data_IF_964297656197
#
_entry.id   IF_964297656197
#
_cell.length_a   1.000
_cell.length_b   1.000
_cell.length_c   1.000
_cell.angle_alpha   90.00
_cell.angle_beta   90.00
_cell.angle_gamma   90.00
#
_symmetry.space_group_name_H-M   'P 1'
#
loop_
_entity.id
_entity.type
_entity.pdbx_description
1 polymer ?
#
# COMPACT_ATOMS: atom_id res chain seq x y z
N UNK A 1 -6.03 26.22 -6.60
CA UNK A 1 -7.37 25.48 -6.71
C UNK A 1 -7.18 24.82 -8.21
N UNK A 2 -6.94 25.75 -8.99
CA UNK A 2 -7.61 25.54 -10.97
C UNK A 2 -5.83 24.79 -10.86
N UNK A 3 -4.75 25.02 -10.65
CA UNK A 3 -3.82 24.07 -11.01
C UNK A 3 -3.60 22.51 -10.58
N UNK A 4 -4.46 22.19 -9.67
CA UNK A 4 -4.77 21.16 -9.01
C UNK A 4 -5.53 20.21 -9.95
N UNK A 5 -6.52 20.85 -10.54
CA UNK A 5 -7.39 20.56 -11.54
C UNK A 5 -6.91 19.74 -12.98
N UNK A 6 -6.02 20.48 -13.09
CA UNK A 6 -5.31 20.14 -14.54
C UNK A 6 -4.12 19.05 -14.66
N UNK A 7 -4.06 18.57 -13.43
CA UNK A 7 -3.59 17.03 -13.49
C UNK A 7 -3.40 16.23 -12.56
N UNK A 8 -4.85 15.37 -12.66
CA UNK A 8 -5.35 14.52 -11.84
C UNK A 8 -5.69 13.25 -12.82
N UNK A 9 -5.05 12.56 -12.97
CA UNK A 9 -4.79 11.41 -13.18
C UNK A 9 -5.96 10.67 -13.03
N UNK A 10 -6.80 10.20 -13.46
CA UNK A 10 -7.62 8.89 -13.40
C UNK A 10 -7.08 7.24 -13.06
N UNK A 11 -7.89 7.46 -12.08
CA UNK A 11 -7.32 6.10 -11.08
C UNK A 11 -8.68 5.19 -11.51
N UNK A 12 -8.60 4.89 -12.77
CA UNK A 12 -9.80 3.87 -12.99
C UNK A 12 -10.63 3.23 -12.31
N UNK A 13 -9.38 2.19 -11.62
CA UNK A 13 -9.69 1.21 -11.22
C UNK A 13 -9.93 1.46 -10.05
N UNK A 14 -9.89 2.46 -9.21
CA UNK A 14 -10.44 2.85 -7.96
C UNK A 14 -11.90 3.09 -7.96
N UNK A 15 -12.13 4.40 -9.15
CA UNK A 15 -13.22 5.13 -9.01
C UNK A 15 -14.17 4.77 -9.31
N UNK A 16 -14.52 3.64 -10.41
CA UNK A 16 -15.24 2.60 -10.82
C UNK A 16 -16.20 1.73 -10.15
N UNK A 17 -14.72 1.36 -9.13
CA UNK A 17 -15.34 0.01 -7.77
C UNK A 17 -15.75 0.72 -6.61
N UNK A 18 -15.88 2.46 -6.60
CA UNK A 18 -16.02 3.04 -5.35
C UNK A 18 -17.13 2.74 -5.65
N UNK A 19 -17.83 3.98 -7.06
CA UNK A 19 -19.33 4.52 -7.54
C UNK A 19 -19.72 3.50 -6.99
N UNK A 20 -19.43 2.01 -7.70
CA UNK A 20 -20.53 0.59 -7.53
C UNK A 20 -21.39 1.00 -6.31
N UNK A 21 -20.53 1.51 -5.12
CA UNK A 21 -21.07 1.11 -3.67
C UNK A 21 -22.02 2.74 -3.14
N UNK A 22 -21.73 3.21 -3.96
CA UNK A 22 -22.70 4.61 -3.66
C UNK A 22 -24.28 4.63 -3.49
N UNK A 23 -25.51 4.61 -3.08
CA UNK A 23 -26.55 4.32 -2.79
C UNK A 23 -26.56 2.97 -2.19
N UNK A 24 -25.90 2.06 -1.97
CA UNK A 24 -25.82 0.54 -1.68
C UNK A 24 -25.91 0.90 0.09
N UNK A 25 -26.17 1.96 1.05
CA UNK A 25 -26.24 2.15 2.63
C UNK A 25 -24.58 1.85 3.47
N UNK A 26 -23.66 2.12 2.47
CA UNK A 26 -22.20 1.60 2.78
C UNK A 26 -21.49 2.89 3.09
N UNK A 27 -20.89 2.93 3.92
CA UNK A 27 -19.64 3.79 4.54
C UNK A 27 -18.63 3.22 3.88
N UNK A 28 -17.75 4.43 2.82
CA UNK A 28 -16.73 4.36 1.94
C UNK A 28 -15.47 4.53 2.89
N UNK A 29 -14.52 3.69 3.01
CA UNK A 29 -13.63 4.40 3.44
C UNK A 29 -12.15 4.23 2.59
N UNK A 30 -11.46 5.43 2.18
CA UNK A 30 -10.25 5.44 1.44
C UNK A 30 -8.96 5.38 2.44
N UNK A 31 -8.11 4.04 2.30
CA UNK A 31 -6.59 4.22 3.22
C UNK A 31 -5.46 4.29 2.51
N UNK A 32 -4.28 4.22 3.27
CA UNK A 32 -3.02 3.99 2.53
C UNK A 32 -2.75 4.73 2.97
N UNK A 33 -0.79 4.81 2.57
CA UNK A 33 0.15 5.63 2.75
C UNK A 33 -0.01 7.07 2.88
N UNK A 34 0.19 7.79 3.58
CA UNK A 34 0.55 9.14 2.92
C UNK A 34 1.40 9.65 1.74
N UNK A 35 0.64 10.94 0.89
CA UNK A 35 1.06 11.35 0.01
C UNK A 35 0.35 9.96 -1.57
N UNK A 36 -0.05 8.88 -1.09
CA UNK A 36 -0.63 8.05 -2.43
C UNK A 36 -1.55 8.49 -3.09
N UNK A 37 -2.26 9.80 -2.62
CA UNK A 37 -3.51 10.57 -3.79
C UNK A 37 -5.14 10.31 -2.94
N UNK A 38 -4.99 9.70 -1.54
CA UNK A 38 -6.41 9.30 -1.28
C UNK A 38 -7.19 10.24 -1.41
N UNK A 39 -6.86 12.10 -1.14
CA UNK A 39 -7.62 12.69 -1.66
C UNK A 39 -7.93 13.23 -2.63
N UNK A 40 -6.99 13.00 -3.82
CA UNK A 40 -6.96 13.67 -5.46
C UNK A 40 -8.44 12.14 -5.84
N UNK A 41 -8.26 11.29 -5.08
CA UNK A 41 -9.46 9.81 -5.16
C UNK A 41 -10.84 10.31 -4.82
N UNK A 42 -11.02 10.98 -3.64
CA UNK A 42 -11.62 11.64 -3.27
C UNK A 42 -12.46 12.74 -3.72
N UNK A 43 -11.67 13.60 -4.03
CA UNK A 43 -12.15 14.95 -4.62
C UNK A 43 -12.54 14.51 -5.74
N UNK A 44 -12.54 13.58 -6.83
CA UNK A 44 -12.70 13.85 -8.26
C UNK A 44 -13.83 12.71 -7.67
N UNK A 45 -14.45 11.97 -7.20
CA UNK A 45 -15.75 11.83 -7.10
C UNK A 45 -16.11 12.93 -6.32
N UNK A 46 -15.91 13.47 -5.66
CA UNK A 46 -16.89 14.89 -4.62
C UNK A 46 -17.35 15.86 -5.67
N UNK A 47 -15.99 15.86 -6.95
CA UNK A 47 -16.46 16.80 -8.39
C UNK A 47 -17.48 16.41 -9.14
N UNK A 48 -17.58 14.73 -9.29
CA UNK A 48 -18.37 14.15 -10.06
C UNK A 48 -20.03 14.60 -9.58
N UNK A 49 -20.02 14.49 -8.32
CA UNK A 49 -21.35 14.60 -7.48
C UNK A 49 -21.51 16.02 -7.56
N UNK A 50 -20.73 16.77 -7.26
CA UNK A 50 -21.25 18.21 -6.94
C UNK A 50 -21.97 18.88 -8.39
N UNK A 51 -21.77 18.08 -9.70
CA UNK A 51 -22.37 18.45 -10.47
C UNK A 51 -23.74 18.13 -11.02
N UNK A 52 -24.34 17.88 -10.14
CA UNK A 52 -25.48 17.46 -10.28
C UNK A 52 -26.15 17.82 -8.94
N UNK A 53 -27.37 19.01 -9.82
CA UNK A 53 -28.11 19.63 -8.65
C UNK A 53 -29.11 19.28 -8.16
N UNK A 54 -29.22 17.74 -8.06
CA UNK A 54 -29.91 16.85 -7.48
C UNK A 54 -29.59 16.92 -6.51
N UNK A 55 -28.21 16.60 -6.25
CA UNK A 55 -26.93 16.09 -4.91
C UNK A 55 -27.08 17.98 -4.13
N UNK A 56 -26.74 17.11 -2.24
CA UNK A 56 -26.27 17.76 -1.66
C UNK A 56 -25.03 17.48 -1.56
N UNK A 57 -24.15 18.16 -1.83
CA UNK A 57 -22.76 17.37 -0.89
C UNK A 57 -21.62 17.91 -0.20
N UNK A 58 -21.03 17.85 0.91
CA UNK A 58 -20.52 18.35 2.04
C UNK A 58 -19.55 17.84 2.08
N UNK A 59 -18.35 18.70 1.79
CA UNK A 59 -16.66 18.18 2.12
C UNK A 59 -16.41 19.06 3.00
N UNK A 60 -15.58 17.96 4.16
CA UNK A 60 -14.95 18.33 4.84
C UNK A 60 -13.39 17.92 4.98
N UNK A 61 -12.45 18.96 4.87
CA UNK A 61 -11.10 18.69 4.67
C UNK A 61 -10.35 19.34 6.17
N UNK A 62 -9.75 18.42 7.00
CA UNK A 62 -9.36 18.37 8.23
C UNK A 62 -8.01 19.05 8.24
N UNK A 63 -7.67 19.08 6.97
CA UNK A 63 -6.19 19.77 6.97
C UNK A 63 -6.18 21.40 6.77
N UNK A 64 -7.76 21.34 6.65
CA UNK A 64 -7.78 23.07 6.77
C UNK A 64 -8.66 23.70 7.78
N UNK A 65 -7.84 24.60 8.26
CA UNK A 65 -8.55 25.89 9.89
C UNK A 65 -9.38 25.84 9.59
N UNK A 66 -10.24 26.17 8.71
CA UNK A 66 -11.63 26.07 7.94
C UNK A 66 -12.63 25.27 8.66
N UNK A 67 -12.08 24.07 9.49
CA UNK A 67 -12.96 23.14 9.53
C UNK A 67 -12.12 22.62 11.12
N UNK A 68 -11.23 23.95 11.80
CA UNK A 68 -10.53 23.68 13.08
C UNK A 68 -11.68 23.93 13.77
N UNK A 69 -12.73 23.84 14.09
CA UNK A 69 -13.83 23.96 15.07
C UNK A 69 -14.95 22.29 15.08
N UNK A 70 -14.17 21.60 14.14
CA UNK A 70 -14.94 19.94 14.24
C UNK A 70 -13.76 19.12 14.73
N UNK A 71 -13.82 19.43 16.09
CA UNK A 71 -13.15 18.92 17.37
C UNK A 71 -13.41 17.55 17.57
N UNK A 72 -14.58 16.99 17.81
CA UNK A 72 -14.58 15.48 18.11
C UNK A 72 -16.64 15.89 17.07
N UNK A 73 -16.84 13.96 17.42
CA UNK A 73 -17.89 13.85 16.99
C UNK A 73 -19.20 14.62 16.82
N UNK A 74 -19.18 15.25 18.19
CA UNK A 74 -20.75 16.47 18.57
C UNK A 74 -20.76 17.28 17.60
N UNK A 75 -19.20 18.11 17.10
CA UNK A 75 -19.20 19.17 16.11
C UNK A 75 -19.60 18.53 14.99
N UNK A 76 -18.64 17.47 14.32
CA UNK A 76 -19.56 16.63 13.66
C UNK A 76 -20.46 16.64 12.76
N UNK A 77 -21.30 15.86 13.75
CA UNK A 77 -22.84 15.87 13.58
C UNK A 77 -23.27 17.10 14.13
N UNK A 78 -23.19 18.01 14.63
CA UNK A 78 -23.88 19.44 14.23
C UNK A 78 -23.65 20.06 12.91
N UNK A 79 -22.15 20.20 12.63
CA UNK A 79 -21.84 20.56 11.22
C UNK A 79 -22.35 20.00 10.01
N UNK A 80 -23.12 18.66 10.26
CA UNK A 80 -23.65 18.14 9.22
C UNK A 80 -25.02 18.36 9.31
N UNK A 81 -25.90 18.21 10.17
CA UNK A 81 -26.76 18.59 10.94
C UNK A 81 -27.13 19.73 9.90
N UNK A 82 -26.51 20.73 10.23
CA UNK A 82 -27.11 22.39 9.70
C UNK A 82 -26.71 22.21 8.08
N UNK A 83 -26.60 21.57 7.68
CA UNK A 83 -25.96 21.71 6.02
C UNK A 83 -26.47 20.31 5.34
N UNK A 84 -27.68 19.22 5.95
CA UNK A 84 -28.33 17.94 5.21
C UNK A 84 -29.72 18.97 4.15
N UNK A 85 -29.65 18.77 3.58
CA UNK A 85 -30.99 19.08 2.54
C UNK A 85 -32.01 17.74 2.42
N UNK A 86 -33.00 17.64 3.13
CA UNK A 86 -34.14 16.76 3.36
C UNK A 86 -34.67 16.89 1.65
N UNK A 87 -34.54 17.39 0.75
CA UNK A 87 -34.97 17.81 -0.79
C UNK A 87 -34.16 16.83 -1.42
N UNK A 88 -33.01 16.63 -1.33
CA UNK A 88 -32.02 16.53 -2.22
C UNK A 88 -31.59 14.88 -1.36
N UNK A 89 -30.43 13.76 -2.62
CA UNK A 89 -29.28 13.01 -2.40
C UNK A 89 -28.44 13.84 -1.47
N UNK A 90 -28.29 13.60 0.25
CA UNK A 90 -26.71 13.85 0.84
C UNK A 90 -25.88 13.15 0.72
N UNK A 91 -24.51 13.66 0.42
CA UNK A 91 -23.36 12.98 -0.04
C UNK A 91 -22.13 13.67 1.15
N UNK A 92 -21.93 13.23 2.30
CA UNK A 92 -20.75 13.89 3.06
C UNK A 92 -19.50 12.93 2.90
N UNK A 93 -18.28 13.61 2.61
CA UNK A 93 -16.85 13.36 2.22
C UNK A 93 -15.75 14.28 3.09
N UNK A 94 -15.38 13.28 3.83
CA UNK A 94 -14.37 13.69 5.39
C UNK A 94 -13.10 13.23 4.91
N UNK A 95 -12.32 13.67 4.88
CA UNK A 95 -10.44 13.87 4.53
C UNK A 95 -10.32 14.32 5.72
N UNK A 96 -9.28 12.91 5.77
CA UNK A 96 -8.05 12.59 6.98
C UNK A 96 -9.25 12.65 8.42
N UNK A 97 -9.76 11.90 8.51
CA UNK A 97 -11.36 12.02 9.60
C UNK A 97 -10.69 11.25 10.61
N UNK A 98 -9.68 10.85 10.91
CA UNK A 98 -9.31 10.55 12.11
C UNK A 98 -8.71 11.36 13.13
N UNK A 99 -8.36 12.47 12.42
CA UNK A 99 -7.92 13.99 13.42
C UNK A 99 -9.23 14.97 14.13
N UNK A 100 -10.61 13.99 13.61
CA UNK A 100 -11.92 14.16 14.77
C UNK A 100 -12.04 13.23 15.91
N UNK A 101 -11.68 13.51 16.96
CA UNK A 101 -12.05 12.67 18.33
C UNK A 101 -13.28 11.50 18.21
N UNK A 102 -13.16 11.17 18.14
CA UNK A 102 -14.12 9.78 18.28
C UNK A 102 -15.50 9.51 17.06
N UNK A 103 -15.03 10.22 16.15
CA UNK A 103 -15.31 9.89 14.88
C UNK A 103 -16.48 8.91 14.23
N UNK A 104 -15.94 7.79 15.49
CA UNK A 104 -16.68 6.85 14.40
C UNK A 104 -18.21 6.85 15.41
N UNK A 105 -18.43 7.22 15.99
CA UNK A 105 -19.43 7.83 16.65
C UNK A 105 -20.54 8.22 16.02
N UNK A 106 -19.96 9.80 15.21
CA UNK A 106 -20.79 10.37 14.77
C UNK A 106 -21.08 9.65 13.42
N UNK A 107 -19.67 8.81 12.73
CA UNK A 107 -20.27 7.88 11.34
C UNK A 107 -21.34 7.28 11.53
N UNK A 108 -21.56 6.41 12.76
CA UNK A 108 -22.66 5.39 13.05
C UNK A 108 -23.84 6.03 13.32
N UNK A 109 -24.02 6.87 13.77
CA UNK A 109 -25.07 7.81 13.72
C UNK A 109 -26.22 8.40 12.31
N UNK A 110 -25.18 9.24 11.64
CA UNK A 110 -25.25 9.52 10.44
C UNK A 110 -25.66 8.27 9.34
N UNK A 111 -24.90 7.11 9.58
CA UNK A 111 -25.66 6.15 9.04
C UNK A 111 -26.13 5.32 9.26
N UNK A 112 -26.70 5.61 10.38
CA UNK A 112 -28.06 4.78 11.27
C UNK A 112 -29.41 5.03 10.42
N UNK A 113 -29.44 6.80 10.64
CA UNK A 113 -30.03 7.80 10.37
C UNK A 113 -30.62 7.68 8.68
N UNK A 114 -29.45 7.22 7.67
CA UNK A 114 -29.57 6.66 6.36
C UNK A 114 -29.68 8.06 6.03
N UNK A 115 -29.08 9.26 6.33
CA UNK A 115 -29.41 10.78 6.11
C UNK A 115 -28.76 11.13 5.13
N UNK A 116 -27.44 10.40 4.87
CA UNK A 116 -26.34 10.48 3.76
C UNK A 116 -25.58 9.54 3.35
N UNK A 117 -24.89 9.85 2.35
CA UNK A 117 -24.24 8.70 1.68
C UNK A 117 -22.63 9.24 2.43
N UNK A 118 -21.93 8.30 3.16
CA UNK A 118 -20.54 8.67 3.83
C UNK A 118 -19.55 8.28 3.26
N UNK A 119 -18.32 9.25 2.74
CA UNK A 119 -17.03 8.79 1.96
C UNK A 119 -15.78 9.39 3.78
N UNK A 120 -14.86 8.26 3.45
CA UNK A 120 -13.79 9.21 4.74
C UNK A 120 -12.42 8.83 3.75
N UNK A 121 -11.61 9.19 4.09
CA UNK A 121 -10.18 9.39 4.00
C UNK A 121 -9.13 8.60 5.26
N UNK A 122 -8.31 8.07 5.71
CA UNK A 122 -7.49 8.20 6.55
C UNK A 122 -6.14 7.26 6.54
N UNK A 123 -4.71 8.16 7.27
CA UNK A 123 -3.42 7.44 6.81
C UNK A 123 -2.97 6.64 7.90
N UNK A 124 -3.92 6.16 8.18
CA UNK A 124 -3.58 4.77 9.54
C UNK A 124 -4.44 3.08 9.19
N UNK A 125 -3.94 2.34 9.00
CA UNK A 125 -4.66 1.22 9.11
C UNK A 125 -5.68 0.68 10.47
N UNK A 126 -5.11 1.37 11.73
CA UNK A 126 -5.95 0.97 12.93
C UNK A 126 -7.63 1.77 12.42
N UNK A 127 -7.77 2.89 12.28
CA UNK A 127 -9.08 3.69 11.40
C UNK A 127 -9.70 2.59 11.12
N UNK A 128 -9.42 1.17 10.42
CA UNK A 128 -10.55 1.00 9.62
C UNK A 128 -10.72 -0.88 9.99
N UNK A 129 -9.69 -0.87 10.99
CA UNK A 129 -8.97 -2.35 11.56
C UNK A 129 -10.19 -2.61 12.48
N UNK A 130 -10.34 -1.81 13.74
CA UNK A 130 -10.46 -2.97 15.01
C UNK A 130 -11.89 -2.30 15.23
N UNK A 131 -12.72 -0.84 15.69
CA UNK A 131 -13.16 -0.15 15.78
C UNK A 131 -14.61 0.08 14.92
N UNK A 132 -14.23 0.45 13.74
CA UNK A 132 -15.03 1.14 13.16
C UNK A 132 -15.81 0.31 11.83
N UNK A 133 -15.08 -0.96 11.74
CA UNK A 133 -15.10 -2.27 11.37
C UNK A 133 -16.41 -2.92 12.26
N UNK A 134 -15.68 -3.26 13.93
CA UNK A 134 -16.84 -3.83 14.84
C UNK A 134 -17.86 -3.10 15.00
N UNK A 135 -18.13 -1.78 15.00
CA UNK A 135 -18.93 -0.61 15.51
C UNK A 135 -20.23 -0.60 14.24
N UNK A 136 -19.24 -0.38 12.84
CA UNK A 136 -20.05 -0.48 11.77
C UNK A 136 -21.00 -1.94 11.08
N UNK A 137 -20.80 -2.99 11.97
CA UNK A 137 -21.29 -4.43 11.86
C UNK A 137 -21.47 -5.08 10.07
N UNK A 138 -20.23 -4.81 9.26
CA UNK A 138 -20.43 -4.88 8.32
C UNK A 138 -21.07 -3.87 6.86
N UNK A 139 -21.00 -2.72 7.28
CA UNK A 139 -21.73 -1.46 6.60
C UNK A 139 -20.94 -0.67 6.33
N UNK A 140 -19.50 -1.01 6.12
CA UNK A 140 -18.42 -0.68 5.53
C UNK A 140 -18.18 -0.89 4.32
N UNK A 141 -17.30 -0.33 3.33
CA UNK A 141 -16.54 -1.21 2.55
C UNK A 141 -15.24 -0.12 2.54
N UNK A 142 -14.24 -1.00 3.05
CA UNK A 142 -12.55 -0.63 2.83
C UNK A 142 -11.90 -0.19 1.12
N UNK A 143 -11.18 0.60 1.00
CA UNK A 143 -10.17 0.63 -0.23
C UNK A 143 -9.04 0.93 -0.24
N UNK A 144 -7.72 0.16 -0.42
CA UNK A 144 -6.65 0.35 -0.02
C UNK A 144 -6.11 1.34 -1.20
N UNK A 145 -6.00 2.42 -0.99
CA UNK A 145 -5.10 3.33 -2.24
C UNK A 145 -3.71 3.36 -1.98
N UNK A 146 -3.08 2.48 -3.26
CA UNK A 146 -1.48 2.32 -3.55
C UNK A 146 -1.08 3.23 -4.29
N UNK A 147 0.30 3.84 -4.03
CA UNK A 147 1.23 4.46 -4.93
C UNK A 147 0.71 4.22 -6.48
N UNK A 148 1.26 4.85 -7.55
CA UNK A 148 0.78 4.52 -8.82
C UNK A 148 1.69 3.45 -9.04
N UNK A 149 0.98 2.51 -10.01
CA UNK A 149 1.30 1.52 -10.37
C UNK A 149 2.09 1.66 -11.46
N UNK A 150 3.02 0.64 -12.23
CA UNK A 150 3.88 0.77 -13.42
C UNK A 150 3.14 1.31 -14.86
N UNK A 151 1.77 1.27 -14.68
CA UNK A 151 1.76 1.83 -16.37
C UNK A 151 0.79 3.23 -15.96
N UNK A 152 0.41 3.54 -14.32
CA UNK A 152 0.09 4.89 -13.96
C UNK A 152 1.03 5.83 -13.80
N UNK A 153 2.62 4.99 -13.43
CA UNK A 153 3.71 5.84 -13.60
C UNK A 153 4.40 6.06 -14.30
N UNK A 154 4.14 5.32 -15.65
CA UNK A 154 4.23 5.98 -17.31
C UNK A 154 3.82 6.86 -17.63
N UNK A 155 2.41 6.61 -17.68
CA UNK A 155 1.28 7.81 -17.86
C UNK A 155 1.71 8.98 -17.51
N UNK A 156 1.86 9.00 -16.16
CA UNK A 156 1.64 10.20 -14.94
C UNK A 156 2.79 11.19 -15.46
N UNK A 157 4.00 10.44 -15.49
CA UNK A 157 5.38 10.69 -16.20
C UNK A 157 5.39 11.11 -17.44
N UNK A 158 4.29 10.65 -17.95
CA UNK A 158 4.63 10.98 -19.90
C UNK A 158 5.48 9.94 -20.11
N UNK A 159 6.49 9.38 -19.83
CA UNK A 159 7.46 8.28 -19.92
C UNK A 159 6.95 7.38 -21.49
N UNK A 160 8.23 6.44 -21.70
CA UNK A 160 7.40 5.84 -22.77
C UNK A 160 7.85 4.64 -22.22
N UNK A 161 7.04 3.67 -22.27
CA UNK A 161 7.06 2.40 -21.61
C UNK A 161 7.78 1.26 -22.44
N UNK A 162 9.50 1.43 -21.70
CA UNK A 162 10.72 0.79 -21.82
C UNK A 162 11.11 0.34 -20.62
N UNK A 163 12.78 -0.43 -20.92
CA UNK A 163 13.32 -0.58 -19.45
C UNK A 163 14.19 0.28 -18.62
N UNK A 164 13.90 1.78 -19.33
CA UNK A 164 14.55 2.77 -18.46
C UNK A 164 13.55 3.32 -17.79
N UNK A 165 12.38 3.66 -18.38
CA UNK A 165 11.14 3.94 -17.77
C UNK A 165 10.85 2.90 -16.31
N UNK A 166 10.73 1.21 -16.26
CA UNK A 166 11.17 0.54 -15.52
C UNK A 166 12.20 0.91 -14.17
N UNK A 167 13.37 0.93 -14.36
CA UNK A 167 14.39 1.47 -14.15
C UNK A 167 14.04 2.98 -12.75
N UNK A 168 13.30 3.45 -13.48
CA UNK A 168 12.96 4.72 -13.16
C UNK A 168 11.71 4.43 -12.08
N UNK A 169 10.82 3.63 -12.45
CA UNK A 169 9.66 3.75 -11.36
C UNK A 169 10.12 2.37 -10.17
N UNK A 170 11.07 1.61 -10.63
CA UNK A 170 11.93 0.79 -9.19
C UNK A 170 12.59 1.33 -8.38
N UNK A 171 13.21 2.89 -9.14
CA UNK A 171 13.98 3.94 -8.42
C UNK A 171 13.41 4.62 -7.51
N UNK A 172 12.60 5.40 -8.30
CA UNK A 172 11.63 6.32 -7.24
C UNK A 172 10.41 6.20 -6.58
N UNK A 173 9.34 4.91 -6.95
CA UNK A 173 8.45 4.71 -6.18
C UNK A 173 7.15 4.73 -7.23
N UNK A 174 6.00 4.84 -6.49
CA UNK A 174 4.71 5.77 -6.96
C UNK A 174 3.88 6.60 -6.67
N UNK A 175 5.02 7.68 -5.86
CA UNK A 175 4.48 8.57 -5.29
C UNK A 175 4.22 9.68 -6.53
N UNK A 176 2.90 10.08 -6.26
CA UNK A 176 2.56 11.23 -6.85
C UNK A 176 3.10 12.43 -7.27
N UNK A 177 3.25 12.75 -6.43
CA UNK A 177 3.78 14.10 -5.94
C UNK A 177 5.54 14.25 -7.30
N UNK A 178 6.25 13.17 -7.00
CA UNK A 178 7.12 13.26 -8.08
C UNK A 178 7.15 13.87 -9.11
N UNK A 179 5.95 13.76 -9.88
CA UNK A 179 5.69 14.74 -11.17
C UNK A 179 6.12 15.97 -11.31
N UNK A 180 5.43 16.74 -9.88
CA UNK A 180 5.61 18.24 -9.97
C UNK A 180 7.37 18.37 -9.42
N UNK A 181 8.23 17.68 -9.33
CA UNK A 181 9.43 17.88 -8.87
C UNK A 181 10.31 17.85 -10.02
N UNK A 182 9.80 16.78 -11.16
CA UNK A 182 10.23 16.41 -12.52
C UNK A 182 11.33 15.28 -11.66
N UNK A 183 11.42 13.71 -12.68
CA UNK A 183 12.45 12.44 -12.33
C UNK A 183 13.80 13.12 -12.76
N UNK A 184 14.06 13.95 -12.98
CA UNK A 184 15.68 14.04 -13.71
C UNK A 184 16.13 15.17 -12.32
N UNK A 185 15.52 15.86 -11.21
CA UNK A 185 15.81 16.54 -10.16
C UNK A 185 16.32 15.83 -8.80
N UNK A 186 17.16 14.97 -8.76
CA UNK A 186 17.43 13.89 -7.88
C UNK A 186 17.80 14.39 -6.43
N UNK A 187 18.46 16.13 -6.38
CA UNK A 187 18.12 16.64 -5.32
C UNK A 187 17.11 17.32 -4.60
N UNK A 188 15.74 17.71 -5.37
CA UNK A 188 14.69 17.84 -4.76
C UNK A 188 14.21 16.71 -4.67
N UNK A 189 14.00 15.40 -4.49
CA UNK A 189 13.42 14.13 -4.52
C UNK A 189 14.24 13.70 -3.49
N UNK A 190 15.44 14.06 -3.30
CA UNK A 190 16.05 13.40 -2.08
C UNK A 190 15.83 13.46 -0.96
N UNK A 191 15.53 15.58 -0.89
CA UNK A 191 14.90 16.40 0.11
C UNK A 191 13.22 16.01 0.20
N UNK A 192 12.77 15.90 -0.48
CA UNK A 192 11.16 15.16 -0.88
C UNK A 192 11.07 13.86 0.20
N UNK A 193 11.69 13.09 -0.17
CA UNK A 193 11.86 11.80 0.48
C UNK A 193 12.04 11.88 1.83
N UNK A 194 13.00 12.64 2.20
CA UNK A 194 13.39 13.01 3.89
C UNK A 194 12.37 13.40 4.27
N UNK A 195 11.49 14.49 3.61
CA UNK A 195 10.58 15.47 4.05
C UNK A 195 9.34 14.18 4.69
N UNK A 196 8.84 13.40 3.75
CA UNK A 196 7.93 12.46 3.70
C UNK A 196 8.03 11.47 4.98
N UNK A 197 9.41 10.83 4.83
CA UNK A 197 9.93 10.24 6.06
C UNK A 197 9.37 10.47 7.37
N UNK A 198 10.08 11.77 7.58
CA UNK A 198 10.10 12.77 9.01
C UNK A 198 8.47 12.71 9.15
N UNK A 199 7.76 13.30 7.96
CA UNK A 199 6.43 13.35 8.08
C UNK A 199 5.54 12.29 8.99
N UNK A 200 5.98 10.71 8.36
CA UNK A 200 5.35 10.07 8.68
C UNK A 200 5.85 9.58 9.67
N UNK A 201 6.97 9.21 10.01
CA UNK A 201 7.65 8.80 11.35
C UNK A 201 7.45 9.33 12.32
N UNK A 202 7.47 11.31 12.25
CA UNK A 202 7.69 11.77 13.57
C UNK A 202 5.99 11.73 13.80
N UNK A 203 5.22 12.64 13.22
CA UNK A 203 3.98 12.87 13.08
C UNK A 203 2.55 11.41 13.56
N UNK A 204 2.66 10.64 12.27
CA UNK A 204 1.85 9.53 12.36
C UNK A 204 2.48 8.15 13.24
N UNK A 205 3.57 8.51 13.15
CA UNK A 205 3.89 7.14 14.68
C UNK A 205 4.22 7.88 16.30
N UNK A 206 5.06 8.51 16.11
CA UNK A 206 5.45 8.88 17.31
C UNK A 206 4.96 9.91 18.21
N UNK A 207 3.99 10.78 17.93
CA UNK A 207 3.03 12.03 18.43
C UNK A 207 1.89 10.48 18.52
N UNK A 208 1.71 10.29 17.66
CA UNK A 208 0.15 9.19 17.51
C UNK A 208 0.30 7.95 19.36
N UNK A 209 1.82 7.14 18.70
CA UNK A 209 1.89 6.24 20.05
C UNK A 209 2.51 6.30 20.55
N UNK A 210 2.78 7.92 21.35
CA UNK A 210 3.38 8.36 22.33
C UNK A 210 4.94 7.68 22.35
N UNK A 211 5.81 7.54 20.94
CA UNK A 211 6.95 6.77 20.94
C UNK A 211 7.96 7.55 21.99
N UNK A 212 8.74 7.06 23.20
CA UNK A 212 10.10 7.69 23.66
C UNK A 212 11.10 7.47 22.96
N UNK A 213 11.26 6.36 22.68
CA UNK A 213 12.89 5.90 21.98
C UNK A 213 12.84 5.85 20.38
N UNK A 214 13.05 6.89 20.33
CA UNK A 214 12.85 7.53 18.51
C UNK A 214 13.99 7.39 17.85
N UNK A 215 15.53 7.18 18.19
CA UNK A 215 16.59 6.54 17.23
C UNK A 215 16.17 4.79 17.35
N UNK A 216 15.84 4.15 17.76
CA UNK A 216 15.45 2.94 17.78
C UNK A 216 14.51 2.72 16.41
N UNK A 217 13.26 3.47 16.94
CA UNK A 217 12.31 3.42 15.52
C UNK A 217 13.28 3.34 14.07
N UNK A 218 14.19 4.70 14.19
CA UNK A 218 14.85 5.46 13.15
C UNK A 218 15.58 4.19 12.40
N UNK A 219 16.25 3.48 13.72
CA UNK A 219 17.19 2.50 13.38
C UNK A 219 16.48 1.14 12.45
N UNK A 220 15.26 0.77 13.11
CA UNK A 220 14.55 -0.32 12.81
C UNK A 220 14.00 -0.47 11.09
N UNK A 221 13.53 1.00 11.08
CA UNK A 221 12.92 1.42 9.86
C UNK A 221 13.70 1.10 8.87
N UNK A 222 15.08 1.77 9.15
CA UNK A 222 16.14 1.27 8.36
C UNK A 222 16.71 -0.28 7.94
N UNK A 223 16.86 -0.43 9.27
CA UNK A 223 17.10 -2.55 9.09
C UNK A 223 16.44 -3.04 8.24
N UNK A 224 14.82 -2.70 8.40
CA UNK A 224 14.00 -3.45 7.34
C UNK A 224 13.96 -3.14 6.13
N UNK A 225 14.28 -1.63 5.80
CA UNK A 225 13.99 -1.25 4.77
C UNK A 225 16.09 -2.13 3.92
N UNK A 226 16.58 -2.06 4.67
CA UNK A 226 17.93 -2.90 3.41
C UNK A 226 17.96 -4.24 4.14
N UNK A 227 16.98 -5.25 4.04
CA UNK A 227 16.51 -6.36 4.13
C UNK A 227 14.85 -6.27 4.09
N UNK A 228 14.86 -5.65 3.13
CA UNK A 228 13.16 -6.22 2.50
C UNK A 228 13.40 -7.89 1.83
N UNK A 229 12.09 -8.68 2.37
CA UNK A 229 11.86 -9.91 2.00
C UNK A 229 12.14 -11.13 2.93
N UNK A 230 13.59 -10.82 3.43
CA UNK A 230 14.22 -11.33 4.16
C UNK A 230 13.28 -11.84 5.45
N UNK A 231 13.30 -13.15 5.65
CA UNK A 231 12.48 -13.65 7.01
C UNK A 231 13.34 -13.41 8.75
N UNK A 232 12.58 -12.53 8.96
CA UNK A 232 12.54 -12.12 10.50
C UNK A 232 12.38 -13.06 11.63
N UNK A 233 12.63 -13.21 13.17
CA UNK A 233 12.11 -12.95 14.45
C UNK A 233 11.94 -11.54 15.03
N UNK A 234 11.38 -11.38 15.83
CA UNK A 234 11.46 -10.05 16.50
C UNK A 234 12.93 -10.73 17.38
N UNK A 235 12.77 -11.51 17.97
CA UNK A 235 14.17 -11.69 18.65
C UNK A 235 15.58 -11.67 17.51
N UNK A 236 15.73 -12.04 16.82
CA UNK A 236 16.79 -12.03 15.39
C UNK A 236 17.36 -10.47 15.35
N UNK A 237 16.22 -10.08 15.27
CA UNK A 237 16.54 -8.52 15.17
C UNK A 237 17.08 -7.31 16.81
N UNK A 238 16.33 -8.18 17.91
CA UNK A 238 16.64 -7.94 18.78
C UNK A 238 18.19 -8.28 18.90
N UNK A 239 18.51 -8.79 18.68
CA UNK A 239 20.16 -9.38 18.67
C UNK A 239 20.71 -8.76 17.79
N UNK A 240 20.39 -8.51 16.19
CA UNK A 240 21.28 -7.56 15.42
C UNK A 240 21.39 -6.52 16.12
N UNK A 241 19.95 -5.78 16.70
CA UNK A 241 20.07 -4.16 17.24
C UNK A 241 21.35 -4.19 18.59
N UNK A 242 20.86 -4.82 19.63
CA UNK A 242 22.06 -4.98 20.71
C UNK A 242 23.40 -5.14 20.00
N UNK A 243 24.01 -5.86 18.93
CA UNK A 243 25.21 -6.31 18.61
C UNK A 243 26.05 -5.08 17.99
N UNK A 244 24.64 -3.50 18.07
CA UNK A 244 25.23 -2.54 17.77
C UNK A 244 24.76 -1.77 18.67
N UNK A 245 25.08 -2.19 19.93
CA UNK A 245 24.88 -0.37 20.68
C UNK A 245 23.39 -0.60 20.99
N UNK A 246 22.37 -1.12 20.17
CA UNK A 246 21.07 -0.29 20.52
C UNK A 246 20.28 -1.16 21.86
N UNK A 247 19.79 -0.37 22.75
CA UNK A 247 18.87 -1.26 23.77
C UNK A 247 17.74 -1.40 23.20
N UNK A 248 16.97 -2.40 23.12
CA UNK A 248 15.71 -2.89 23.21
C UNK A 248 15.36 -4.17 23.56
N UNK A 249 13.77 -3.90 23.33
CA UNK A 249 13.30 -5.34 23.99
C UNK A 249 12.95 -5.99 22.94
N UNK A 250 12.42 -7.16 22.55
CA UNK A 250 11.61 -7.56 21.88
C UNK A 250 9.59 -7.47 21.52
N UNK A 251 9.23 -7.52 22.77
CA UNK A 251 7.83 -6.34 22.60
C UNK A 251 8.29 -4.82 22.29
N UNK A 252 9.29 -4.47 22.46
CA UNK A 252 9.25 -3.39 21.93
C UNK A 252 9.94 -2.95 19.98
N UNK A 253 10.12 -4.06 19.90
CA UNK A 253 9.97 -4.30 18.58
C UNK A 253 8.83 -4.80 17.93
N UNK A 254 8.37 -5.36 18.57
CA UNK A 254 7.14 -5.86 17.80
C UNK A 254 6.02 -4.79 17.67
N UNK A 255 5.81 -4.14 18.64
CA UNK A 255 4.72 -2.40 18.68
C UNK A 255 5.41 -1.77 17.54
N UNK A 256 6.70 -1.44 17.72
CA UNK A 256 7.29 -0.73 16.42
C UNK A 256 7.06 -1.39 14.57
N UNK A 257 7.23 -2.47 14.71
CA UNK A 257 7.22 -3.17 13.64
C UNK A 257 5.47 -3.17 13.37
N UNK A 258 4.40 -3.08 14.50
CA UNK A 258 3.25 -3.21 13.95
C UNK A 258 2.75 -1.35 13.47
N UNK A 259 3.41 -0.74 14.37
CA UNK A 259 2.75 0.55 14.18
C UNK A 259 3.68 1.49 12.95
N UNK A 260 4.99 1.11 12.82
CA UNK A 260 5.38 0.88 10.40
C UNK A 260 4.26 -0.03 10.07
N UNK A 261 3.44 -0.82 10.05
CA UNK A 261 2.42 -1.32 9.45
C UNK A 261 1.33 -0.44 9.33
N UNK A 262 0.74 -0.12 10.61
CA UNK A 262 -0.20 0.66 10.45
C UNK A 262 -0.34 2.06 10.11
N UNK A 263 0.71 2.57 9.39
CA UNK A 263 1.51 3.60 9.33
C UNK A 263 1.31 3.63 7.54
N UNK A 264 1.62 2.67 7.22
CA UNK A 264 0.88 2.15 6.02
C UNK A 264 2.61 2.43 5.25
N UNK A 265 4.33 1.92 5.84
CA UNK A 265 5.17 2.34 5.57
C UNK A 265 5.85 0.69 4.99
N UNK A 266 5.41 -0.14 5.57
CA UNK A 266 5.87 -1.74 5.40
C UNK A 266 4.55 -2.48 5.56
N UNK A 267 4.58 -3.77 4.58
CA UNK A 267 3.41 -4.71 5.33
C UNK A 267 4.31 -5.98 5.29
N UNK A 268 3.72 -6.62 6.10
CA UNK A 268 4.11 -7.85 6.95
C UNK A 268 3.41 -9.00 6.34
N UNK A 269 4.13 -9.67 5.85
CA UNK A 269 4.10 -11.10 4.78
C UNK A 269 4.44 -12.26 5.68
N UNK A 270 3.44 -13.04 6.03
CA UNK A 270 3.63 -14.28 6.43
C UNK A 270 3.37 -15.64 5.87
N UNK A 271 4.32 -16.72 6.53
CA UNK A 271 4.41 -17.72 5.37
C UNK A 271 3.36 -18.81 5.31
N UNK A 272 3.76 -19.77 4.19
CA UNK A 272 2.54 -20.54 3.67
C UNK A 272 3.42 -21.77 3.35
N UNK A 273 2.75 -22.80 4.40
CA UNK A 273 3.47 -24.09 3.80
C UNK A 273 2.75 -24.76 2.89
N UNK A 274 2.90 -24.76 1.59
CA UNK A 274 2.24 -25.49 0.32
C UNK A 274 1.88 -26.65 0.56
N UNK A 275 2.72 -27.45 1.06
CA UNK A 275 2.51 -29.29 0.78
C UNK A 275 1.10 -29.71 2.44
N UNK A 276 1.39 -28.56 3.20
CA UNK A 276 0.26 -28.77 4.43
C UNK A 276 -0.50 -27.81 4.32
N UNK A 277 -0.81 -27.25 3.26
CA UNK A 277 -1.72 -25.79 3.17
C UNK A 277 -1.92 -25.40 4.22
N UNK A 278 -1.60 -24.63 5.22
CA UNK A 278 -1.64 -23.61 5.94
C UNK A 278 -0.68 -22.79 6.39
N UNK A 279 -1.05 -21.76 6.90
CA UNK A 279 -0.06 -20.60 6.91
C UNK A 279 0.66 -21.04 8.36
N UNK A 280 1.99 -20.71 8.53
CA UNK A 280 3.15 -20.70 9.33
C UNK A 280 2.72 -19.54 10.16
N UNK A 281 3.37 -19.72 11.68
CA UNK A 281 3.11 -18.08 12.42
C UNK A 281 4.38 -17.96 13.13
N UNK A 282 5.54 -18.35 12.52
CA UNK A 282 7.02 -18.24 12.51
C UNK A 282 7.31 -17.46 11.58
N UNK A 283 8.05 -16.38 11.34
CA UNK A 283 8.95 -15.94 11.02
C UNK A 283 8.32 -14.63 9.86
N UNK A 284 8.33 -13.81 9.62
CA UNK A 284 7.94 -12.75 8.87
C UNK A 284 8.51 -12.20 8.29
N UNK A 285 8.50 -11.64 6.70
CA UNK A 285 9.11 -11.20 5.75
C UNK A 285 8.33 -9.60 5.73
N UNK A 286 9.12 -8.91 5.33
CA UNK A 286 8.60 -7.13 5.06
C UNK A 286 8.64 -6.66 3.91
N UNK A 287 7.85 -6.07 3.47
CA UNK A 287 7.70 -4.97 2.38
C UNK A 287 7.29 -3.68 2.37
N UNK A 288 7.86 -2.49 1.48
CA UNK A 288 7.36 -1.46 1.66
C UNK A 288 6.47 -1.16 0.44
N UNK A 289 5.62 -0.35 0.99
CA UNK A 289 4.48 0.28 0.03
C UNK A 289 4.86 1.08 -0.12
N UNK A 290 6.09 2.65 -0.87
CA UNK A 290 6.85 2.47 -1.91
C UNK A 290 8.36 2.51 -1.97
N UNK A 291 8.82 2.18 -2.88
CA UNK A 291 10.43 1.56 -3.19
C UNK A 291 10.83 3.28 -3.18
N UNK A 292 10.57 4.60 -3.54
CA UNK A 292 11.19 5.43 -3.49
C UNK A 292 12.08 5.74 -1.89
N UNK A 293 10.78 5.82 -1.29
CA UNK A 293 10.82 5.66 0.51
C UNK A 293 11.82 4.53 1.17
N UNK A 294 11.63 3.53 0.17
CA UNK A 294 12.85 2.39 0.85
C UNK A 294 14.08 3.07 -0.04
N UNK A 295 14.66 3.20 -1.05
CA UNK A 295 15.43 3.39 -1.48
C UNK A 295 16.63 5.02 -0.85
N UNK A 296 15.60 5.66 -0.60
CA UNK A 296 16.35 6.45 0.45
C UNK A 296 16.40 6.24 1.59
N UNK A 297 16.48 5.74 2.56
CA UNK A 297 16.15 5.20 3.60
C UNK A 297 17.48 4.08 3.33
N UNK A 298 17.45 3.59 2.69
CA UNK A 298 19.02 2.80 2.31
C UNK A 298 20.05 3.78 1.99
N UNK A 299 20.07 4.79 1.03
CA UNK A 299 20.58 5.53 0.60
C UNK A 299 21.52 4.81 -0.44
N UNK A 300 23.00 5.78 -1.03
CA UNK A 300 22.87 5.61 -2.58
C UNK A 300 23.66 4.36 -2.61
N UNK A 301 24.27 4.10 -1.56
CA UNK A 301 25.26 2.83 -1.78
C UNK A 301 24.68 1.27 -2.06
N UNK A 302 23.30 1.31 -2.01
CA UNK A 302 22.64 0.13 -1.70
C UNK A 302 21.46 0.35 -2.68
N UNK A 303 20.99 1.56 -3.62
CA UNK A 303 19.81 1.22 -4.76
C UNK A 303 19.99 0.04 -5.65
N UNK A 304 20.65 -0.33 -5.65
CA UNK A 304 20.70 -1.35 -6.40
C UNK A 304 20.20 -3.02 -6.41
N UNK A 305 20.28 -3.11 -5.05
CA UNK A 305 19.36 -4.45 -4.80
C UNK A 305 18.30 -4.73 -5.93
N UNK A 306 18.23 -5.03 -6.73
CA UNK A 306 17.43 -5.18 -8.17
C UNK A 306 16.56 -6.46 -7.66
N UNK A 307 16.89 -7.37 -7.57
CA UNK A 307 16.05 -8.76 -6.81
C UNK A 307 15.58 -7.94 -6.14
N UNK A 308 15.39 -7.99 -4.83
CA UNK A 308 14.50 -7.49 -3.62
C UNK A 308 13.86 -6.24 -3.98
N UNK A 309 13.74 -5.01 -4.94
CA UNK A 309 13.32 -4.33 -5.64
C UNK A 309 12.13 -4.68 -6.53
N UNK A 310 12.94 -6.28 -7.29
CA UNK A 310 11.54 -6.47 -8.41
C UNK A 310 10.58 -7.03 -7.67
N UNK A 311 11.07 -8.10 -6.51
CA UNK A 311 10.12 -8.94 -5.45
C UNK A 311 9.31 -7.91 -4.96
N UNK A 312 9.48 -6.75 -4.27
CA UNK A 312 8.80 -5.90 -3.53
C UNK A 312 7.91 -5.59 -4.62
N UNK A 313 7.93 -5.61 -5.72
CA UNK A 313 7.75 -4.97 -6.88
C UNK A 313 6.28 -5.71 -7.44
N UNK A 314 6.54 -7.10 -7.86
CA UNK A 314 5.61 -8.13 -7.73
C UNK A 314 4.98 -8.30 -6.87
N UNK A 315 5.20 -8.33 -5.38
CA UNK A 315 4.41 -8.14 -4.64
C UNK A 315 3.49 -6.76 -4.28
N UNK A 316 3.48 -5.66 -4.45
CA UNK A 316 2.60 -4.88 -4.77
C UNK A 316 1.67 -4.89 -5.45
N UNK A 317 1.99 -5.20 -6.80
CA UNK A 317 1.49 -5.67 -8.01
C UNK A 317 -0.21 -7.16 -7.77
N UNK A 318 0.15 -7.91 -6.91
CA UNK A 318 -0.43 -9.02 -6.72
C UNK A 318 -1.39 -8.39 -5.42
N UNK A 319 -0.88 -7.65 -4.69
CA UNK A 319 -2.43 -6.89 -3.41
C UNK A 319 -3.24 -5.81 -4.48
N UNK A 320 -2.46 -5.32 -5.57
CA UNK A 320 -2.99 -4.39 -6.23
C UNK A 320 -4.39 -5.19 -6.97
N UNK A 321 -4.01 -6.67 -7.61
CA UNK A 321 -4.87 -7.55 -8.22
C UNK A 321 -5.80 -7.94 -7.00
N UNK A 322 -5.72 -7.57 -5.89
CA UNK A 322 -6.53 -8.17 -5.04
C UNK A 322 -6.54 -9.79 -4.73
N UNK A 323 -4.96 -10.02 -4.65
CA UNK A 323 -4.26 -11.52 -3.88
C UNK A 323 -4.39 -11.04 -2.72
N UNK A 324 -4.32 -12.47 -1.59
CA UNK A 324 -3.87 -12.34 -0.44
C UNK A 324 -2.32 -13.19 -0.95
N UNK A 325 -1.39 -12.50 -0.03
CA UNK A 325 -0.06 -12.94 -0.66
C UNK A 325 0.65 -13.88 0.78
N UNK A 326 1.29 -14.75 0.71
CA UNK A 326 2.54 -15.29 1.03
C UNK A 326 3.54 -16.06 0.65
N UNK A 327 4.89 -15.66 1.59
CA UNK A 327 6.13 -16.81 1.45
C UNK A 327 5.95 -17.59 1.13
N UNK A 328 6.21 -18.79 -0.29
CA UNK A 328 6.11 -20.11 0.21
C UNK A 328 6.86 -21.25 0.79
N UNK A 329 6.26 -21.90 1.65
CA UNK A 329 7.45 -22.84 1.97
C UNK A 329 6.96 -24.44 1.24
N UNK A 330 7.96 -24.89 0.55
CA UNK A 330 7.88 -26.39 0.67
C UNK A 330 9.21 -27.28 0.51
N UNK A 331 9.43 -28.13 1.77
CA UNK A 331 10.26 -28.77 1.92
C UNK A 331 11.43 -28.05 2.90
N UNK A 332 12.47 -27.83 1.81
CA UNK A 332 13.74 -26.80 2.35
C UNK A 332 13.85 -25.67 0.96
N UNK A 333 13.23 -25.76 0.21
CA UNK A 333 12.83 -25.40 -0.74
C UNK A 333 11.63 -23.87 -0.31
N UNK A 334 12.15 -22.34 -0.81
CA UNK A 334 11.26 -21.34 -0.74
C UNK A 334 10.83 -20.62 -1.84
N UNK A 335 9.61 -20.60 -2.48
CA UNK A 335 8.81 -20.11 -3.14
C UNK A 335 8.28 -18.81 -2.41
N UNK A 336 9.23 -17.49 -3.83
CA UNK A 336 9.24 -16.08 -3.18
C UNK A 336 7.48 -15.52 -2.59
N UNK A 337 6.72 -16.53 -3.91
CA UNK A 337 4.76 -15.84 -3.79
C UNK A 337 3.78 -16.56 -4.13
N UNK A 338 3.20 -17.32 -2.80
CA UNK A 338 1.54 -17.57 -3.33
C UNK A 338 1.42 -17.07 -2.65
N UNK A 339 0.25 -16.77 -4.02
CA UNK A 339 -1.15 -15.59 -4.01
C UNK A 339 -1.98 -16.10 -4.85
N UNK A 340 -2.95 -15.92 -3.33
CA UNK A 340 -4.78 -16.56 -3.47
C UNK A 340 -5.83 -15.53 -3.66
N UNK A 341 -6.33 -15.99 -4.39
CA UNK A 341 -7.67 -14.95 -4.88
C UNK A 341 -8.81 -16.09 -5.49
N UNK A 342 -10.01 -15.38 -4.22
CA UNK A 342 -11.44 -16.48 -4.66
C UNK A 342 -11.21 -17.80 -4.70
N UNK A 343 -10.46 -18.39 -4.00
CA UNK A 343 -10.10 -19.86 -4.52
C UNK A 343 -9.54 -20.44 -5.37
N UNK A 344 -8.53 -19.36 -6.18
CA UNK A 344 -7.54 -19.51 -7.11
C UNK A 344 -6.23 -19.32 -6.76
N UNK A 345 -4.89 -20.42 -6.48
CA UNK A 345 -3.73 -19.86 -6.27
C UNK A 345 -2.80 -19.66 -7.65
N UNK A 346 -2.15 -19.47 -6.98
CA UNK A 346 -0.62 -18.92 -8.05
C UNK A 346 0.78 -19.09 -7.16
N UNK A 347 1.83 -19.31 -8.19
CA UNK A 347 2.95 -19.68 -7.71
C UNK A 347 3.77 -18.44 -8.28
N UNK A 348 4.52 -17.78 -7.68
CA UNK A 348 5.62 -16.89 -8.65
C UNK A 348 7.02 -16.90 -7.84
N UNK A 349 8.33 -17.13 -8.80
CA UNK A 349 9.08 -17.26 -8.23
C UNK A 349 10.26 -15.65 -8.94
N UNK A 350 10.68 -14.60 -8.34
CA UNK A 350 11.00 -13.59 -9.25
C UNK A 350 13.16 -13.89 -9.23
N UNK A 351 13.50 -13.72 -10.16
CA UNK A 351 15.31 -13.45 -10.41
C UNK A 351 15.69 -12.31 -10.94
N UNK A 352 16.55 -12.01 -10.67
CA UNK A 352 17.05 -10.64 -12.04
C UNK A 352 17.70 -11.02 -13.05
N UNK A 353 18.11 -12.11 -13.17
CA UNK A 353 18.62 -12.24 -14.92
C UNK A 353 18.70 -13.85 -14.73
N UNK A 354 18.35 -14.92 -15.95
CA UNK A 354 18.24 -16.37 -15.88
C UNK A 354 19.55 -16.84 -16.42
N UNK A 355 20.81 -16.37 -16.61
CA UNK A 355 21.43 -16.54 -16.93
C UNK A 355 22.44 -17.39 -16.98
N UNK A 356 22.62 -18.64 -15.48
CA UNK A 356 23.26 -19.23 -15.99
C UNK A 356 21.86 -20.80 -15.91
N UNK A 357 22.39 -21.96 -16.37
CA UNK A 357 21.71 -23.38 -15.66
C UNK A 357 21.13 -23.46 -14.52
N UNK A 358 22.18 -23.38 -13.80
CA UNK A 358 21.77 -23.02 -12.20
C UNK A 358 20.54 -22.01 -11.09
N UNK A 359 21.39 -21.45 -12.08
CA UNK A 359 19.93 -20.58 -11.56
C UNK A 359 18.41 -20.69 -12.45
N UNK A 360 18.19 -21.47 -13.07
CA UNK A 360 16.82 -21.95 -14.12
C UNK A 360 16.60 -22.91 -13.79
N UNK A 361 17.58 -23.78 -12.80
CA UNK A 361 17.23 -24.95 -12.73
C UNK A 361 16.80 -24.98 -11.38
N UNK A 362 17.32 -23.66 -10.41
CA UNK A 362 17.02 -23.36 -8.84
C UNK A 362 15.78 -22.55 -9.59
N UNK A 363 15.34 -21.90 -9.72
CA UNK A 363 14.07 -20.84 -10.24
C UNK A 363 13.06 -21.63 -10.68
N UNK A 364 12.94 -22.49 -11.44
CA UNK A 364 12.18 -23.48 -12.65
C UNK A 364 11.57 -24.80 -11.37
N UNK A 365 13.19 -25.19 -11.14
CA UNK A 365 13.28 -26.86 -10.34
C UNK A 365 12.33 -26.36 -9.10
N UNK A 366 12.29 -25.56 -8.19
CA UNK A 366 11.31 -25.10 -7.20
C UNK A 366 9.98 -25.01 -7.58
N UNK A 367 9.66 -24.22 -8.76
CA UNK A 367 8.11 -24.55 -8.84
C UNK A 367 7.49 -25.62 -9.85
N UNK A 368 8.69 -26.33 -9.96
CA UNK A 368 8.14 -28.20 -10.66
C UNK A 368 8.24 -28.93 -9.62
N UNK A 369 8.41 -28.66 -8.59
CA UNK A 369 8.38 -29.77 -7.01
C UNK A 369 6.97 -29.37 -6.42
N UNK A 370 5.95 -28.44 -7.22
CA UNK A 370 5.03 -28.44 -6.38
C UNK A 370 3.83 -29.51 -7.90
N UNK A 371 3.40 -30.30 -6.79
CA UNK A 371 2.55 -31.09 -7.53
C UNK A 371 1.12 -30.78 -7.76
N UNK A 372 0.71 -29.87 -8.32
CA UNK A 372 -0.83 -29.13 -8.56
C UNK A 372 -0.45 -28.53 -10.17
N UNK A 373 -2.24 -28.48 -10.46
CA UNK A 373 -2.63 -27.75 -11.61
C UNK A 373 -2.25 -26.15 -11.55
N UNK A 374 -2.27 -25.56 -10.37
CA UNK A 374 -2.22 -23.84 -10.21
C UNK A 374 -0.96 -23.15 -11.59
N UNK A 375 -1.39 -22.19 -11.94
CA UNK A 375 -1.02 -21.43 -12.43
C UNK A 375 0.56 -21.23 -12.04
N UNK A 376 1.40 -21.14 -12.50
CA UNK A 376 3.51 -20.80 -11.91
C UNK A 376 4.08 -19.84 -13.09
N UNK A 377 4.39 -18.95 -12.67
CA UNK A 377 5.06 -17.71 -12.82
C UNK A 377 6.59 -17.21 -12.41
N UNK A 378 7.72 -17.48 -13.59
CA UNK A 378 9.11 -17.13 -13.36
C UNK A 378 9.11 -15.78 -13.71
N UNK A 379 9.32 -14.31 -13.14
CA UNK A 379 9.37 -13.38 -13.59
C UNK A 379 10.55 -12.75 -13.43
N UNK A 380 11.36 -12.13 -14.17
CA UNK A 380 12.87 -11.67 -14.35
C UNK A 380 12.73 -10.51 -15.62
N UNK A 381 14.46 -9.89 -15.03
CA UNK A 381 14.52 -9.24 -16.15
C UNK A 381 14.90 -9.27 -17.43
N UNK A 382 15.35 -10.87 -17.59
CA UNK A 382 16.02 -11.74 -18.54
C UNK A 382 14.70 -11.61 -19.98
N UNK A 383 15.33 -10.97 -20.96
CA UNK A 383 14.55 -10.71 -22.11
C UNK A 383 14.97 -11.92 -23.16
N UNK A 384 16.03 -12.06 -23.21
CA UNK A 384 16.82 -13.36 -23.92
C UNK A 384 16.29 -14.54 -24.10
N UNK A 385 15.65 -14.67 -22.56
CA UNK A 385 15.18 -16.26 -21.96
C UNK A 385 14.27 -16.91 -23.11
N UNK A 386 14.90 -17.58 -24.33
CA UNK A 386 14.63 -18.07 -25.67
C UNK A 386 13.06 -19.05 -24.93
N UNK A 387 12.47 -19.48 -24.24
CA UNK A 387 11.51 -20.64 -23.43
C UNK A 387 10.15 -19.63 -22.72
N UNK A 388 9.08 -19.07 -23.38
CA UNK A 388 8.25 -18.59 -22.63
C UNK A 388 7.53 -19.29 -21.78
N UNK A 389 8.00 -20.46 -22.04
CA UNK A 389 7.07 -21.89 -21.11
C UNK A 389 8.46 -22.83 -20.50
N UNK A 390 8.58 -23.44 -19.67
CA UNK A 390 9.38 -24.81 -19.42
C UNK A 390 8.36 -25.17 -18.16
N UNK A 391 7.55 -26.52 -18.72
CA UNK A 391 6.85 -27.69 -18.09
C UNK A 391 5.33 -26.89 -17.70
N UNK A 392 5.40 -26.27 -18.38
CA UNK A 392 3.52 -25.72 -18.21
C UNK A 392 4.58 -24.20 -17.24
N UNK A 393 5.23 -24.03 -16.57
CA UNK A 393 5.86 -22.69 -16.19
C UNK A 393 5.64 -21.49 -16.88
N UNK A 394 5.01 -20.55 -16.59
CA UNK A 394 4.96 -19.44 -17.81
C UNK A 394 6.09 -18.64 -17.09
N UNK A 395 7.56 -18.15 -18.41
CA UNK A 395 8.55 -16.81 -18.09
C UNK A 395 7.50 -15.39 -18.62
N UNK A 396 7.73 -14.55 -17.64
CA UNK A 396 7.71 -13.46 -18.00
C UNK A 396 8.54 -12.42 -17.36
N UNK A 397 9.14 -11.28 -18.66
CA UNK A 397 9.60 -9.92 -18.45
C UNK A 397 8.82 -9.27 -17.17
N UNK A 398 9.62 -8.88 -16.21
CA UNK A 398 9.17 -7.83 -15.13
C UNK A 398 7.68 -6.53 -15.47
N UNK A 399 8.51 -6.25 -17.12
CA UNK A 399 7.35 -5.05 -17.20
C UNK A 399 5.94 -5.80 -17.36
N UNK A 400 5.99 -6.53 -18.77
CA UNK A 400 5.11 -7.58 -19.29
C UNK A 400 4.26 -8.11 -17.71
N UNK A 401 4.92 -8.46 -16.82
CA UNK A 401 4.23 -9.16 -15.73
C UNK A 401 3.60 -7.97 -15.04
N UNK A 402 3.51 -6.58 -14.45
CA UNK A 402 3.55 -5.61 -14.10
C UNK A 402 2.04 -4.99 -15.00
N UNK A 403 2.11 -5.14 -16.30
CA UNK A 403 0.68 -4.94 -17.22
C UNK A 403 -0.48 -5.83 -16.56
N UNK A 404 -0.84 -6.82 -16.00
CA UNK A 404 -1.29 -8.03 -16.57
C UNK A 404 -2.52 -7.43 -14.97
N UNK A 405 -3.48 -7.47 -15.68
CA UNK A 405 -4.88 -7.56 -15.24
C UNK A 405 -5.26 -8.96 -14.07
N UNK A 406 -5.23 -9.93 -14.53
CA UNK A 406 -5.12 -11.11 -13.60
C UNK A 406 -4.33 -12.11 -14.07
N UNK A 407 -3.83 -13.11 -13.56
CA UNK A 407 -3.16 -14.38 -13.41
C UNK A 407 -3.95 -15.74 -13.41
#
# INVERSE_FOLDING_TARGET
>A
VEYMKQNLIERQGYSERIERMFGKGMVIALTGQRRVGKSCVMRRIYDKYSQNNHNNVIYIDMEKTAFADIYNYKDLEKYVAERIDSSKDNYLFIDEVQEIQDFEKAILSLQSDGSCQIMVTGSNAKMLSSELSTRLRGRYMGYHIHGLDYEEFVEFHNLQDNDESLGMFLQYGGLPQLRQLGLANSDLIDDYFENVVNTIVLRDIIERESIRNVPLLRTLVRFIADNIGKQFSARSIVGVLKSQNTETSTNMVLNYLEYLCNAYIIDRIGRYNIHGKKILELGDSFYFEDLGLRNHLVGSNRRFDIEKLMENTVYRHLLRLGYTVYIGILHKAEIDFVAEKQGSTVYIQVSYMLATEETIEREFGNLQMIKDSHPKYVVSMDRMYGKANVDGIRHLHLRDFLKLRAL
#
